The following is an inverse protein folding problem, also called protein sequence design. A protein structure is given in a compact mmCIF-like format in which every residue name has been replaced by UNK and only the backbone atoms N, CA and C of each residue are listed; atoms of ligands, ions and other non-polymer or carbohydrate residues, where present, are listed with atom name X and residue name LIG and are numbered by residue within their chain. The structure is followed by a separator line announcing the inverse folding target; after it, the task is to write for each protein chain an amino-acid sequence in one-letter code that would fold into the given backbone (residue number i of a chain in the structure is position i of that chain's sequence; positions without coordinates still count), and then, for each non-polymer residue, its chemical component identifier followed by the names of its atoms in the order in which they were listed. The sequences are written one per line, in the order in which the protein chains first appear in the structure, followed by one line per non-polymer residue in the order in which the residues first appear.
data_IF_669137810448
#
_entry.id   IF_669137810448
#
_cell.length_a   1.000
_cell.length_b   1.000
_cell.length_c   1.000
_cell.angle_alpha   90.00
_cell.angle_beta   90.00
_cell.angle_gamma   90.00
#
_symmetry.space_group_name_H-M   'P 1'
#
loop_
_entity.id
_entity.type
_entity.pdbx_description
1 polymer ?
#
# COMPACT_ATOMS: atom_id res chain seq x y z
N UNK A 1 -5.44 20.26 13.79
CA UNK A 1 -5.78 19.13 12.58
C UNK A 1 -7.05 18.43 12.66
N UNK A 2 -8.47 18.32 12.34
CA UNK A 2 -9.05 17.11 12.55
C UNK A 2 -8.74 16.18 11.85
N UNK A 3 -8.61 15.35 12.22
CA UNK A 3 -8.30 13.72 11.68
C UNK A 3 -9.29 13.37 10.76
N UNK A 4 -8.89 13.34 9.50
CA UNK A 4 -10.47 13.25 8.53
C UNK A 4 -9.71 11.44 8.37
N UNK A 5 -10.95 10.26 8.78
CA UNK A 5 -10.92 9.05 8.71
C UNK A 5 -12.35 8.41 8.20
N UNK A 6 -11.80 7.76 7.08
CA UNK A 6 -12.85 7.18 6.15
C UNK A 6 -14.21 6.31 7.53
N UNK A 7 -15.40 6.20 8.10
CA UNK A 7 -16.67 5.33 8.29
C UNK A 7 -16.87 4.51 7.36
N UNK A 8 -16.68 3.28 7.48
CA UNK A 8 -17.87 2.41 6.26
C UNK A 8 -19.23 2.58 6.75
N UNK A 9 -20.11 2.88 5.47
CA UNK A 9 -21.26 3.12 5.46
C UNK A 9 -21.73 4.74 5.94
N UNK A 10 -20.77 5.34 5.79
CA UNK A 10 -20.99 7.44 6.10
C UNK A 10 -22.36 7.27 4.76
N UNK A 11 -23.14 8.07 4.89
CA UNK A 11 -23.87 8.89 3.89
C UNK A 11 -23.92 10.47 4.37
N UNK A 12 -24.37 10.94 2.89
CA UNK A 12 -24.44 12.25 3.01
C UNK A 12 -25.03 13.10 2.07
N UNK A 13 -25.50 14.20 1.86
CA UNK A 13 -26.07 14.79 0.56
C UNK A 13 -24.97 15.87 0.48
N UNK A 14 -24.32 15.70 -0.98
CA UNK A 14 -23.57 16.63 -1.51
C UNK A 14 -23.70 17.11 -3.15
N UNK A 15 -24.14 17.87 -2.89
CA UNK A 15 -24.63 18.93 -3.84
C UNK A 15 -26.24 18.30 -4.93
N UNK A 16 -26.98 17.86 -3.75
CA UNK A 16 -28.63 17.34 -3.64
C UNK A 16 -28.44 16.15 -4.33
N UNK A 17 -26.99 15.15 -4.57
CA UNK A 17 -26.86 13.81 -4.70
C UNK A 17 -26.58 12.96 -3.67
N UNK A 18 -26.79 12.16 -3.19
CA UNK A 18 -26.87 11.11 -2.34
C UNK A 18 -25.55 10.88 -2.64
N UNK A 19 -24.70 10.78 -1.41
CA UNK A 19 -23.48 9.89 -1.47
C UNK A 19 -22.81 9.22 -0.21
N UNK A 20 -22.20 7.90 -0.60
CA UNK A 20 -21.83 6.90 0.12
C UNK A 20 -20.50 6.68 -0.15
N UNK A 21 -19.87 6.41 1.62
CA UNK A 21 -18.84 6.09 1.42
C UNK A 21 -18.63 4.70 1.73
N UNK A 22 -17.63 3.67 0.93
CA UNK A 22 -17.99 2.09 1.54
C UNK A 22 -16.90 1.35 1.46
N UNK A 23 -16.79 0.29 1.97
CA UNK A 23 -15.27 -0.47 1.41
C UNK A 23 -15.43 -1.28 0.52
N UNK A 24 -14.04 -1.26 0.16
CA UNK A 24 -13.74 -2.22 -1.44
C UNK A 24 -13.49 -3.64 -1.34
N UNK A 25 -15.02 -4.59 -0.92
CA UNK A 25 -15.02 -5.68 -0.77
C UNK A 25 -14.60 -6.56 -1.93
N UNK A 26 -13.98 -5.74 -2.53
CA UNK A 26 -13.74 -6.73 -4.25
C UNK A 26 -12.08 -6.31 -4.56
N UNK A 27 -11.47 -5.02 -3.46
CA UNK A 27 -10.27 -4.60 -3.55
C UNK A 27 -9.10 -6.19 -3.89
N UNK A 28 -8.61 -5.41 -4.84
CA UNK A 28 -7.42 -6.19 -5.85
C UNK A 28 -6.33 -6.31 -4.84
N UNK A 29 -5.78 -7.38 -4.59
CA UNK A 29 -4.24 -7.25 -3.94
C UNK A 29 -3.19 -6.84 -5.07
N UNK A 30 -2.81 -5.49 -4.07
CA UNK A 30 -1.75 -4.26 -4.95
C UNK A 30 -0.51 -5.11 -5.32
N UNK A 31 -0.21 -6.10 -4.60
CA UNK A 31 1.11 -7.39 -5.25
C UNK A 31 1.20 -7.59 -6.32
N UNK A 32 -0.28 -7.85 -6.72
CA UNK A 32 -0.95 -8.47 -8.07
C UNK A 32 -0.77 -7.35 -9.20
N UNK A 33 -0.86 -6.21 -8.85
CA UNK A 33 -0.98 -5.55 -9.97
C UNK A 33 0.81 -5.13 -10.52
N UNK A 34 0.56 -4.99 -11.48
CA UNK A 34 1.66 -4.41 -12.82
C UNK A 34 2.10 -3.08 -11.95
N UNK A 35 3.90 -2.76 -11.85
CA UNK A 35 4.03 -1.32 -12.14
C UNK A 35 5.08 -0.92 -10.77
N UNK A 36 4.82 -1.79 -9.54
CA UNK A 36 5.98 -1.52 -8.68
C UNK A 36 7.03 -1.77 -8.47
N UNK A 37 7.76 -0.83 -8.30
CA UNK A 37 9.30 -0.43 -8.15
C UNK A 37 9.63 -1.78 -7.20
N UNK A 38 9.24 -1.99 -6.41
CA UNK A 38 9.76 -2.97 -5.39
C UNK A 38 9.25 -4.22 -5.59
N UNK A 39 9.89 -5.21 -5.03
CA UNK A 39 9.79 -7.00 -4.53
C UNK A 39 9.60 -7.26 -3.13
N UNK A 40 8.82 -7.78 -2.89
CA UNK A 40 8.73 -7.99 -2.00
C UNK A 40 8.70 -9.97 -1.56
N UNK A 41 9.64 -10.05 -1.03
CA UNK A 41 10.57 -11.40 -0.27
C UNK A 41 9.56 -11.72 1.15
N UNK A 42 8.92 -12.75 1.29
CA UNK A 42 8.77 -13.07 2.70
C UNK A 42 8.97 -14.47 2.84
N UNK A 43 9.38 -15.19 3.94
CA UNK A 43 10.08 -16.53 4.36
C UNK A 43 9.04 -16.72 5.58
N UNK A 44 8.10 -16.24 5.85
CA UNK A 44 7.06 -16.40 6.53
C UNK A 44 6.16 -18.34 6.19
N UNK A 45 6.07 -19.04 7.06
CA UNK A 45 5.47 -20.49 6.52
C UNK A 45 3.80 -20.03 7.11
N UNK A 46 3.78 -19.11 8.10
CA UNK A 46 1.79 -19.26 8.18
C UNK A 46 1.11 -18.20 7.63
N UNK A 47 2.09 -17.49 6.95
CA UNK A 47 1.37 -16.41 6.24
C UNK A 47 1.50 -16.50 4.75
N UNK A 48 1.16 -16.27 3.94
CA UNK A 48 1.36 -16.04 2.28
C UNK A 48 1.53 -14.79 2.19
N UNK A 49 2.54 -14.19 2.36
CA UNK A 49 2.93 -12.72 2.30
C UNK A 49 3.82 -12.62 0.84
N UNK A 50 3.67 -11.43 0.48
CA UNK A 50 4.45 -10.95 -0.75
C UNK A 50 4.52 -11.46 -1.88
N UNK A 51 5.41 -11.39 -2.99
CA UNK A 51 5.44 -11.49 -3.97
C UNK A 51 5.78 -12.92 -3.92
N UNK A 52 5.47 -13.42 -5.54
CA UNK A 52 6.51 -14.56 -6.18
C UNK A 52 7.58 -15.21 -5.98
N UNK A 53 8.31 -15.54 -5.60
CA UNK A 53 10.14 -15.66 -5.95
C UNK A 53 10.58 -17.45 -5.57
N UNK A 54 11.68 -17.16 -6.26
CA UNK A 54 12.69 -18.62 -5.83
C UNK A 54 13.45 -18.76 -4.75
N UNK A 55 13.45 -17.87 -3.99
CA UNK A 55 14.31 -18.24 -2.89
C UNK A 55 13.74 -18.82 -2.06
N UNK A 56 14.67 -20.38 -1.52
CA UNK A 56 14.23 -21.29 -0.82
C UNK A 56 14.79 -20.56 0.80
N UNK A 57 15.56 -19.82 1.21
CA UNK A 57 16.17 -19.07 1.93
C UNK A 57 16.54 -17.47 1.94
N UNK A 58 16.34 -17.31 3.31
CA UNK A 58 16.24 -15.65 3.73
C UNK A 58 18.59 -15.44 3.13
N UNK A 59 19.17 -16.67 3.54
CA UNK A 59 20.24 -16.87 3.42
C UNK A 59 20.47 -16.72 1.90
N UNK A 60 19.66 -16.90 0.59
CA UNK A 60 20.02 -17.22 -0.75
C UNK A 60 19.68 -16.13 -1.35
N UNK A 61 18.56 -14.87 -0.63
CA UNK A 61 18.18 -13.94 -1.49
C UNK A 61 19.03 -12.92 -1.13
N UNK A 62 19.51 -13.04 0.56
CA UNK A 62 21.08 -12.15 0.83
C UNK A 62 22.42 -12.39 0.02
N UNK A 63 22.58 -13.29 -0.93
CA UNK A 63 23.90 -13.87 -1.44
C UNK A 63 23.54 -13.40 -2.39
N UNK A 64 22.41 -13.11 -3.07
CA UNK A 64 22.25 -12.86 -4.34
C UNK A 64 21.98 -11.16 -5.16
N UNK A 65 21.04 -10.92 -3.48
CA UNK A 65 20.71 -9.25 -3.85
C UNK A 65 22.12 -8.27 -3.10
N UNK A 66 23.26 -9.13 -3.15
CA UNK A 66 24.85 -8.52 -2.14
C UNK A 66 25.11 -7.69 -3.10
N UNK A 67 24.64 -6.37 -3.17
CA UNK A 67 24.94 -5.15 -4.22
C UNK A 67 24.77 -3.87 -3.58
N UNK A 68 25.98 -3.20 -3.41
CA UNK A 68 25.96 -1.98 -2.46
C UNK A 68 24.96 -1.10 -2.98
N UNK A 69 24.35 -0.88 -4.38
CA UNK A 69 23.60 -0.43 -5.01
C UNK A 69 21.81 -0.39 -4.62
N UNK A 70 21.99 -1.90 -4.75
CA UNK A 70 19.91 -2.25 -4.15
C UNK A 70 20.12 -1.70 -3.17
N UNK A 71 18.43 -0.97 -3.04
CA UNK A 71 17.55 -0.50 -1.78
C UNK A 71 16.96 -1.52 -1.08
N UNK A 72 17.39 -2.50 -0.11
CA UNK A 72 16.35 -3.34 0.56
C UNK A 72 16.15 -2.93 2.09
N UNK A 73 14.79 -3.07 2.33
CA UNK A 73 14.54 -2.60 3.63
C UNK A 73 13.74 -4.12 4.19
N UNK A 74 13.70 -4.26 5.67
CA UNK A 74 13.29 -5.37 6.45
C UNK A 74 11.36 -5.02 6.22
N UNK A 75 10.75 -6.41 6.47
CA UNK A 75 9.57 -6.40 7.02
C UNK A 75 9.19 -6.88 7.74
N UNK A 76 8.45 -6.27 8.68
CA UNK A 76 8.32 -6.78 10.24
C UNK A 76 6.61 -7.16 10.08
N UNK A 77 6.27 -8.39 10.76
CA UNK A 77 4.80 -8.73 10.87
C UNK A 77 4.63 -8.67 12.24
N UNK A 78 3.50 -7.95 12.60
CA UNK A 78 2.93 -7.72 13.74
C UNK A 78 1.41 -8.44 13.56
N UNK A 79 1.22 -9.32 14.40
CA UNK A 79 0.26 -10.18 14.81
C UNK A 79 -0.94 -9.77 15.79
N UNK A 80 -1.85 -8.70 15.41
CA UNK A 80 -2.93 -8.92 16.51
C UNK A 80 -4.42 -9.61 16.59
N UNK A 81 -5.46 -8.54 16.31
CA UNK A 81 -6.66 -8.90 15.81
C UNK A 81 -6.84 -9.06 14.40
N UNK A 82 -6.00 -8.49 13.37
CA UNK A 82 -5.60 -8.30 11.84
C UNK A 82 -3.68 -8.62 11.95
N UNK A 83 -3.72 -9.00 10.82
CA UNK A 83 -2.26 -8.73 10.23
C UNK A 83 -1.90 -7.23 9.81
N UNK A 84 -0.68 -7.16 9.93
CA UNK A 84 0.30 -5.27 10.23
C UNK A 84 1.19 -6.08 9.33
N UNK A 85 1.91 -5.33 8.49
CA UNK A 85 3.15 -5.60 7.91
C UNK A 85 3.90 -3.87 8.22
N UNK A 86 5.18 -3.74 7.96
CA UNK A 86 5.54 -2.41 8.46
C UNK A 86 7.26 -2.87 7.92
N UNK A 87 8.13 -1.45 7.49
CA UNK A 87 9.33 -1.80 7.77
C UNK A 87 10.21 -1.29 8.40
N UNK A 88 9.79 -0.86 9.60
CA UNK A 88 10.47 -0.96 10.91
C UNK A 88 9.73 -1.53 12.40
N UNK A 89 10.46 -2.04 12.88
CA UNK A 89 10.59 -2.66 14.09
C UNK A 89 9.66 -1.82 15.16
N UNK A 90 8.40 -1.87 15.05
CA UNK A 90 7.70 -0.80 16.29
C UNK A 90 7.44 -1.33 18.02
N UNK A 91 7.60 -2.90 18.08
CA UNK A 91 7.40 -3.39 18.89
C UNK A 91 8.21 -4.90 19.18
N UNK A 92 8.98 -4.82 20.08
CA UNK A 92 9.43 -6.40 20.23
C UNK A 92 8.86 -7.33 19.87
N UNK A 93 7.37 -7.61 20.38
CA UNK A 93 6.68 -8.44 19.46
C UNK A 93 6.74 -8.62 17.46
N UNK A 94 6.54 -7.71 17.13
CA UNK A 94 7.07 -7.68 15.82
C UNK A 94 8.37 -9.06 15.28
N UNK A 95 7.23 -9.69 14.27
CA UNK A 95 8.88 -10.67 13.97
C UNK A 95 9.15 -10.60 12.46
N UNK A 96 10.69 -10.36 12.32
CA UNK A 96 11.44 -10.23 10.73
C UNK A 96 10.23 -11.27 9.77
N UNK A 97 10.14 -11.01 8.96
CA UNK A 97 9.21 -12.03 8.00
C UNK A 97 10.29 -11.78 6.82
N UNK A 98 10.88 -11.21 6.26
CA UNK A 98 11.29 -10.52 5.04
C UNK A 98 11.67 -9.38 4.54
N UNK A 99 11.55 -9.02 3.01
CA UNK A 99 12.41 -7.62 2.71
C UNK A 99 11.43 -7.18 1.52
N UNK A 100 11.55 -5.97 1.04
CA UNK A 100 11.01 -5.44 0.27
C UNK A 100 12.35 -4.95 -0.71
N UNK A 101 12.50 -5.15 -1.53
CA UNK A 101 13.81 -4.69 -2.32
C UNK A 101 13.43 -4.67 -4.00
N UNK A 102 14.64 -3.75 -4.17
CA UNK A 102 14.65 -2.91 -5.63
C UNK A 102 16.39 -3.10 -5.82
N UNK A 103 16.74 -3.79 -6.87
CA UNK A 103 17.91 -4.04 -7.40
C UNK A 103 18.54 -3.36 -8.38
N UNK A 104 19.72 -2.68 -8.85
CA UNK A 104 20.71 -1.94 -9.62
C UNK A 104 19.82 -2.20 -10.70
N UNK A 105 19.58 -3.22 -11.42
CA UNK A 105 19.16 -3.27 -12.92
C UNK A 105 17.68 -2.64 -12.63
N UNK A 106 16.56 -3.07 -11.76
CA UNK A 106 15.45 -2.59 -11.70
C UNK A 106 15.69 -1.36 -11.72
N UNK A 107 16.81 -0.19 -10.72
CA UNK A 107 16.55 0.95 -10.62
C UNK A 107 17.06 1.58 -11.93
N UNK A 108 18.00 1.17 -12.48
CA UNK A 108 18.56 1.61 -13.56
C UNK A 108 17.40 1.47 -15.05
N UNK A 109 16.71 0.47 -14.90
CA UNK A 109 15.18 0.87 -16.01
C UNK A 109 13.82 1.39 -15.47
N UNK A 110 14.07 1.46 -14.39
CA UNK A 110 12.73 2.22 -14.07
C UNK A 110 13.38 3.49 -14.19
N UNK A 111 14.24 4.15 -13.49
CA UNK A 111 14.35 5.36 -13.62
C UNK A 111 15.48 5.94 -15.08
N UNK A 112 15.68 5.37 -15.87
CA UNK A 112 16.67 5.53 -17.00
C UNK A 112 17.90 6.28 -16.59
N UNK A 113 18.45 5.50 -15.56
CA UNK A 113 19.72 6.07 -15.11
C UNK A 113 21.03 5.10 -15.13
N UNK A 114 22.67 5.59 -15.40
CA UNK A 114 23.27 4.85 -15.17
C UNK A 114 24.02 4.60 -14.13
N UNK A 115 23.76 5.84 -13.18
CA UNK A 115 24.41 5.81 -12.09
C UNK A 115 23.81 6.21 -10.86
N UNK A 116 23.30 5.26 -9.48
CA UNK A 116 22.58 5.42 -8.52
C UNK A 116 23.01 6.58 -7.02
N UNK A 117 22.55 7.89 -7.52
CA UNK A 117 22.23 8.52 -6.51
C UNK A 117 22.26 8.05 -5.37
N UNK A 118 22.76 9.18 -4.25
CA UNK A 118 22.30 9.08 -2.76
C UNK A 118 20.20 9.60 -2.70
N UNK A 119 20.54 10.68 -3.28
CA UNK A 119 19.31 11.44 -3.43
C UNK A 119 18.23 10.12 -4.05
N UNK A 120 18.42 9.41 -4.87
CA UNK A 120 17.63 8.63 -5.90
C UNK A 120 17.48 7.51 -4.67
N UNK A 121 18.32 6.89 -4.31
CA UNK A 121 18.52 5.88 -2.66
C UNK A 121 17.34 6.33 -2.08
N UNK A 122 17.45 7.60 -1.45
CA UNK A 122 16.18 8.33 -0.16
C UNK A 122 14.94 8.09 -1.13
N UNK A 123 14.75 8.78 -2.23
CA UNK A 123 13.20 8.49 -2.70
C UNK A 123 13.09 7.35 -3.05
N UNK A 124 13.78 5.96 -3.65
CA UNK A 124 13.43 4.86 -3.42
C UNK A 124 13.01 4.30 -2.53
N UNK A 125 13.40 4.85 -1.17
CA UNK A 125 13.01 4.42 -0.02
C UNK A 125 12.01 4.25 0.59
N UNK A 126 11.78 5.70 -0.03
CA UNK A 126 10.30 6.24 0.54
C UNK A 126 9.16 5.42 -0.70
N UNK A 127 9.51 5.52 -1.51
CA UNK A 127 8.58 4.70 -2.86
C UNK A 127 8.55 3.45 -2.42
N UNK A 128 9.32 2.29 -1.48
CA UNK A 128 9.23 1.20 -0.86
C UNK A 128 8.60 0.97 0.34
N UNK A 129 8.35 2.39 1.28
CA UNK A 129 7.23 2.16 2.56
C UNK A 129 6.11 2.64 2.55
N UNK A 130 6.17 3.56 1.00
CA UNK A 130 4.80 3.34 0.24
C UNK A 130 4.16 2.03 0.04
N UNK A 131 5.13 1.38 -0.35
CA UNK A 131 4.24 0.72 -1.46
C UNK A 131 4.00 -0.46 -0.05
N UNK A 132 4.89 -0.76 0.68
CA UNK A 132 4.70 -1.84 2.04
C UNK A 132 3.58 -1.08 2.78
N UNK A 133 3.19 0.21 2.90
CA UNK A 133 1.90 0.78 3.39
C UNK A 133 0.84 0.45 2.74
N UNK A 134 0.58 0.51 1.38
CA UNK A 134 -0.25 -0.01 0.27
C UNK A 134 -0.66 -1.24 0.66
N UNK A 135 0.08 -2.62 0.82
CA UNK A 135 -0.33 -3.69 0.58
C UNK A 135 -0.68 -3.51 2.33
N UNK A 136 0.25 -3.38 3.69
CA UNK A 136 -0.49 -2.99 4.63
C UNK A 136 -2.27 -2.62 4.84
N UNK A 137 -2.46 -1.57 3.85
CA UNK A 137 -3.76 -1.08 4.16
C UNK A 137 -4.63 -2.44 3.31
N UNK A 138 -4.12 -3.56 2.16
CA UNK A 138 -5.12 -4.18 1.87
C UNK A 138 -5.18 -5.03 3.04
N UNK A 139 -4.28 -5.80 3.66
CA UNK A 139 -4.20 -7.00 4.57
C UNK A 139 -5.50 -6.65 5.25
N UNK A 140 -5.54 -5.09 5.87
CA UNK A 140 -6.57 -4.37 6.81
C UNK A 140 -8.08 -4.41 6.79
N UNK A 141 -7.75 -4.86 4.91
CA UNK A 141 -9.59 -4.48 4.35
C UNK A 141 -9.66 -2.67 4.50
N UNK A 142 -8.67 -2.34 4.46
CA UNK A 142 -8.30 -0.86 4.49
C UNK A 142 -8.33 0.20 3.17
N UNK A 143 -9.53 -0.52 2.16
CA UNK A 143 -9.61 -0.05 0.80
C UNK A 143 -11.15 0.34 0.72
N UNK A 144 -11.39 2.01 -0.05
CA UNK A 144 -12.40 2.53 0.53
C UNK A 144 -12.93 3.05 -1.05
N UNK A 145 -14.22 3.09 -1.51
CA UNK A 145 -14.73 4.02 -2.88
C UNK A 145 -16.01 4.75 -2.22
N UNK A 146 -16.58 5.40 -3.34
CA UNK A 146 -17.01 6.23 -3.19
C UNK A 146 -18.44 5.80 -3.90
N UNK A 147 -19.63 5.67 -3.94
CA UNK A 147 -21.11 5.96 -4.65
C UNK A 147 -21.64 6.92 -4.61
N UNK A 148 -22.67 7.83 -5.93
CA UNK A 148 -23.22 8.72 -6.16
C UNK A 148 -24.59 8.04 -6.62
N UNK A 149 -25.29 8.66 -5.81
CA UNK A 149 -27.04 8.25 -5.87
C UNK A 149 -27.70 9.08 -6.59
N UNK A 150 -28.32 9.38 -7.28
CA UNK A 150 -29.56 9.97 -7.72
C UNK A 150 -31.00 9.94 -7.15
N UNK A 151 -31.90 10.90 -7.46
CA UNK A 151 -33.05 10.71 -6.23
C UNK A 151 -33.38 9.54 -6.15
N UNK A 152 -33.76 8.97 -7.65
CA UNK A 152 -34.28 7.75 -7.37
C UNK A 152 -33.62 6.25 -6.61
N UNK A 153 -32.09 6.24 -6.32
CA UNK A 153 -31.69 5.83 -5.37
C UNK A 153 -30.50 4.37 -6.38
N UNK A 154 -30.46 5.16 -8.02
CA UNK A 154 -29.85 4.22 -8.33
C UNK A 154 -27.88 5.09 -8.60
N UNK A 155 -26.53 4.05 -8.58
CA UNK A 155 -25.81 4.62 -8.69
C UNK A 155 -25.76 5.09 -10.07
N UNK A 156 -25.29 6.48 -10.10
CA UNK A 156 -25.03 7.36 -11.27
C UNK A 156 -23.22 7.13 -11.45
N UNK A 157 -22.55 7.43 -10.30
CA UNK A 157 -20.92 7.31 -10.20
C UNK A 157 -20.26 6.56 -9.39
N UNK A 158 -19.49 5.66 -9.61
CA UNK A 158 -18.70 4.84 -8.55
C UNK A 158 -17.06 4.77 -8.80
N UNK A 159 -16.64 5.10 -7.99
CA UNK A 159 -14.58 4.53 -8.01
C UNK A 159 -14.38 3.96 -6.70
N UNK A 160 -13.79 2.92 -6.43
CA UNK A 160 -12.99 1.98 -5.70
C UNK A 160 -11.50 2.07 -5.98
N UNK A 161 -10.87 1.32 -4.62
CA UNK A 161 -9.46 0.94 -4.93
C UNK A 161 -8.53 2.82 -4.07
N UNK A 162 -9.04 3.10 -3.28
CA UNK A 162 -8.34 3.96 -2.14
C UNK A 162 -8.15 3.75 -1.34
N UNK A 163 -6.70 3.54 -0.94
CA UNK A 163 -6.09 2.50 -0.21
C UNK A 163 -5.96 3.73 0.99
N UNK A 164 -6.28 3.23 2.06
CA UNK A 164 -6.13 4.16 3.60
C UNK A 164 -7.20 4.59 4.22
N UNK A 165 -7.36 4.90 5.47
CA UNK A 165 -8.28 5.53 6.11
C UNK A 165 -8.63 7.08 6.26
N UNK A 166 -7.52 7.35 5.65
CA UNK A 166 -7.29 9.15 5.39
C UNK A 166 -8.06 9.60 3.80
N UNK A 167 -9.07 10.08 4.15
CA UNK A 167 -9.62 10.50 2.65
C UNK A 167 -8.72 11.61 2.01
N UNK A 168 -7.75 12.62 2.49
CA UNK A 168 -6.68 13.34 2.04
C UNK A 168 -5.51 12.74 1.76
N UNK A 169 -5.18 12.03 2.52
CA UNK A 169 -3.87 10.94 1.55
C UNK A 169 -4.32 10.06 1.04
N UNK A 170 -5.04 9.34 0.58
CA UNK A 170 -5.65 7.82 -0.43
C UNK A 170 -5.99 8.38 -1.52
N UNK A 171 -6.55 9.92 -1.85
CA UNK A 171 -6.74 10.02 -2.89
C UNK A 171 -8.32 10.41 -3.17
N UNK A 172 -9.17 10.48 -2.67
CA UNK A 172 -10.24 10.39 -2.17
C UNK A 172 -11.04 11.63 -2.09
N UNK A 173 -10.71 12.50 -2.02
CA UNK A 173 -10.79 13.83 -1.84
C UNK A 173 -10.82 14.77 -3.45
N UNK A 174 -9.94 14.18 -4.19
CA UNK A 174 -9.88 14.42 -5.77
C UNK A 174 -10.72 14.46 -6.65
N UNK A 175 -11.89 13.42 -6.05
CA UNK A 175 -13.47 12.87 -6.51
C UNK A 175 -14.24 13.64 -5.77
N UNK A 176 -13.93 14.06 -4.44
CA UNK A 176 -15.29 14.26 -3.98
C UNK A 176 -14.83 16.17 -3.25
N UNK A 177 -14.29 16.83 -3.51
CA UNK A 177 -14.03 17.98 -3.34
C UNK A 177 -15.16 18.83 -2.44
N UNK A 178 -14.62 19.18 -0.84
CA UNK A 178 -15.81 19.59 -0.50
C UNK A 178 -16.51 18.79 0.41
N UNK A 179 -16.24 17.85 0.65
CA UNK A 179 -16.74 16.68 1.27
C UNK A 179 -16.23 16.74 2.50
N UNK A 180 -14.90 16.59 2.73
CA UNK A 180 -13.88 16.63 3.41
C UNK A 180 -13.75 18.13 4.55
N UNK A 181 -14.22 19.08 3.57
CA UNK A 181 -13.82 20.54 4.09
C UNK A 181 -14.61 20.69 5.18
N UNK A 182 -14.63 20.75 6.26
CA UNK A 182 -14.75 21.46 7.28
C UNK A 182 -14.13 22.22 8.38
#
# INVERSE_FOLDING_TARGET
MSGYYLYEGMQMEFNGEKVAICGDAEAVNPREKRGNLGRIVCFDKKHRLGDEHAYETELNFKNEINDKNAVILPIYLHEGRTLEISVVQYTELARHIGYIYVNREMIRTRYQVNRVSKTLKQEIVQELMKEVKQYDYYLKGQVYGYQVFNPSGEVIESRFGFYGPNPITNGLTDFLPGFFME
#
